data_IF_604015122044
#
_entry.id   IF_604015122044
#
_cell.length_a   1.000
_cell.length_b   1.000
_cell.length_c   1.000
_cell.angle_alpha   90.00
_cell.angle_beta   90.00
_cell.angle_gamma   90.00
#
_symmetry.space_group_name_H-M   'P 1'
#
loop_
_entity.id
_entity.type
_entity.pdbx_description
1 polymer ?
#
# COMPACT_ATOMS: atom_id res chain seq x y z
N UNK A 1 -3.01 1.75 -12.01
CA UNK A 1 -2.65 3.22 -11.21
C UNK A 1 -1.20 2.62 -10.66
N UNK A 2 -1.13 1.59 -10.04
CA UNK A 2 0.01 1.48 -9.13
C UNK A 2 1.58 0.68 -10.10
N UNK A 3 0.75 -0.39 -11.25
CA UNK A 3 1.85 -0.60 -12.13
C UNK A 3 2.74 0.42 -12.75
N UNK A 4 2.49 1.60 -13.41
CA UNK A 4 2.62 2.27 -13.89
C UNK A 4 2.92 3.32 -13.77
N UNK A 5 2.62 3.87 -12.36
CA UNK A 5 2.92 4.75 -10.87
C UNK A 5 1.72 5.74 -11.69
N UNK A 6 0.47 5.75 -11.59
CA UNK A 6 -0.01 6.90 -12.78
C UNK A 6 -1.40 6.77 -11.41
N UNK A 7 -1.09 6.77 -10.19
CA UNK A 7 -2.11 6.91 -9.41
C UNK A 7 -3.61 7.81 -8.80
N UNK A 8 -2.75 9.25 -9.74
CA UNK A 8 -3.19 10.39 -9.40
C UNK A 8 -4.22 10.14 -10.92
N UNK A 9 -4.06 9.20 -11.85
CA UNK A 9 -4.62 9.64 -13.22
C UNK A 9 -6.26 8.55 -13.02
N UNK A 10 -6.62 8.20 -11.65
CA UNK A 10 -7.75 6.94 -11.43
C UNK A 10 -7.93 6.30 -12.56
N UNK A 11 -7.33 5.45 -12.91
CA UNK A 11 -7.40 4.46 -14.21
C UNK A 11 -7.28 3.04 -13.90
N UNK A 12 -8.13 2.29 -14.05
CA UNK A 12 -8.19 0.62 -13.84
C UNK A 12 -8.95 0.00 -15.18
N UNK A 13 -8.67 -1.33 -14.64
CA UNK A 13 -9.37 -2.17 -16.07
C UNK A 13 -9.75 -3.16 -15.39
N UNK A 14 -11.03 -3.95 -15.87
CA UNK A 14 -11.97 -5.53 -15.53
C UNK A 14 -11.32 -6.18 -16.48
N UNK A 15 -10.82 -7.21 -16.48
CA UNK A 15 -11.51 -8.59 -17.42
C UNK A 15 -12.05 -9.61 -17.11
N UNK A 16 -13.21 -9.75 -17.42
CA UNK A 16 -14.34 -10.83 -17.04
C UNK A 16 -15.32 -11.18 -18.35
N UNK A 17 -15.40 -12.40 -18.64
CA UNK A 17 -16.83 -12.52 -19.45
C UNK A 17 -17.43 -11.41 -19.65
N UNK A 18 -18.01 -12.22 -20.53
CA UNK A 18 -19.06 -10.96 -21.53
C UNK A 18 -20.17 -10.46 -20.63
N UNK A 19 -21.11 -11.76 -20.23
CA UNK A 19 -21.84 -12.01 -19.40
C UNK A 19 -21.88 -10.64 -17.79
N UNK A 20 -20.53 -11.37 -17.54
CA UNK A 20 -20.09 -10.30 -16.44
C UNK A 20 -19.65 -8.84 -17.08
N UNK A 21 -19.21 -8.39 -17.68
CA UNK A 21 -18.61 -7.56 -18.38
C UNK A 21 -19.47 -6.35 -18.82
N UNK A 22 -20.85 -6.98 -19.12
CA UNK A 22 -22.27 -5.95 -19.67
C UNK A 22 -22.87 -5.58 -18.46
N UNK A 23 -22.98 -6.28 -17.55
CA UNK A 23 -23.60 -5.81 -16.17
C UNK A 23 -22.61 -5.03 -15.41
N UNK A 24 -21.43 -5.02 -15.44
CA UNK A 24 -20.91 -3.78 -15.01
C UNK A 24 -20.27 -2.95 -15.47
N UNK A 25 -20.58 -3.21 -16.65
CA UNK A 25 -20.35 -1.73 -17.64
C UNK A 25 -22.26 -0.82 -16.81
N UNK A 26 -23.59 -1.61 -17.16
CA UNK A 26 -24.45 -1.04 -16.77
C UNK A 26 -24.46 -0.43 -15.65
N UNK A 27 -24.05 -0.77 -14.36
CA UNK A 27 -23.42 -0.21 -13.31
C UNK A 27 -22.28 0.82 -13.02
N UNK A 28 -21.37 0.45 -13.67
CA UNK A 28 -20.45 1.64 -14.13
C UNK A 28 -20.99 3.05 -14.17
N UNK A 29 -22.15 3.01 -15.45
CA UNK A 29 -22.34 3.79 -16.26
C UNK A 29 -23.06 4.86 -15.53
N UNK A 30 -23.52 4.53 -14.70
CA UNK A 30 -24.42 5.30 -13.37
C UNK A 30 -23.83 5.50 -12.12
N UNK A 31 -22.35 4.89 -12.05
CA UNK A 31 -21.76 5.44 -10.97
C UNK A 31 -20.86 6.23 -11.52
N UNK A 32 -20.18 5.95 -12.56
CA UNK A 32 -19.00 7.63 -12.61
C UNK A 32 -19.23 7.54 -14.47
N UNK A 33 -19.95 6.82 -14.68
CA UNK A 33 -19.97 7.88 -16.52
C UNK A 33 -18.61 6.95 -17.24
N UNK A 34 -17.68 6.77 -16.78
CA UNK A 34 -16.08 6.37 -17.16
C UNK A 34 -15.13 7.04 -16.80
N UNK A 35 -14.04 6.62 -17.18
CA UNK A 35 -12.78 6.61 -17.02
C UNK A 35 -12.61 8.40 -17.93
N UNK A 36 -11.45 9.11 -17.69
CA UNK A 36 -11.20 10.00 -18.50
C UNK A 36 -10.67 9.73 -20.04
N UNK A 37 -10.99 10.14 -21.07
CA UNK A 37 -10.76 9.30 -22.39
C UNK A 37 -9.43 9.71 -22.46
N UNK A 38 -9.12 11.20 -22.76
CA UNK A 38 -7.71 11.71 -22.86
C UNK A 38 -6.35 10.57 -22.10
N UNK A 39 -6.85 10.38 -20.55
CA UNK A 39 -5.91 9.42 -19.78
C UNK A 39 -5.73 7.80 -20.20
N UNK A 40 -6.67 7.51 -20.69
CA UNK A 40 -7.13 5.73 -21.45
C UNK A 40 -6.21 6.12 -22.50
N UNK A 41 -6.07 6.77 -23.27
CA UNK A 41 -5.45 6.98 -24.49
C UNK A 41 -4.09 7.12 -23.54
N UNK A 42 -3.69 7.72 -23.38
CA UNK A 42 -2.05 8.28 -22.37
C UNK A 42 -1.67 6.51 -21.96
N UNK A 43 -2.14 5.87 -20.96
CA UNK A 43 -2.42 4.40 -20.80
C UNK A 43 -1.83 3.48 -21.81
N UNK A 44 -2.41 3.78 -23.04
CA UNK A 44 -1.59 2.51 -24.35
C UNK A 44 -0.21 2.30 -24.19
N UNK A 45 0.51 3.32 -24.03
CA UNK A 45 1.67 2.98 -24.10
C UNK A 45 2.42 1.81 -23.35
N UNK A 46 2.04 2.15 -22.05
CA UNK A 46 2.02 0.99 -20.36
C UNK A 46 1.47 -0.11 -20.52
N UNK A 47 0.36 -0.14 -21.47
CA UNK A 47 -0.09 -1.31 -21.65
C UNK A 47 0.63 -2.50 -22.73
N UNK A 48 1.51 -1.74 -23.89
CA UNK A 48 2.65 -2.01 -24.48
C UNK A 48 3.99 -2.79 -24.06
N UNK A 49 4.49 -2.34 -22.69
CA UNK A 49 5.47 -2.45 -22.13
C UNK A 49 5.59 -4.04 -22.25
N UNK A 50 7.11 -4.16 -22.82
CA UNK A 50 7.65 -5.55 -22.45
C UNK A 50 7.76 -6.66 -21.21
N UNK A 51 8.43 -8.00 -20.94
CA UNK A 51 8.31 -7.94 -19.74
C UNK A 51 9.34 -7.81 -18.77
N UNK A 52 10.63 -7.01 -19.12
CA UNK A 52 11.65 -6.75 -18.91
C UNK A 52 10.81 -5.17 -17.84
N UNK A 53 9.99 -4.59 -18.25
CA UNK A 53 9.30 -3.54 -17.56
C UNK A 53 8.91 -4.23 -16.23
N UNK A 54 8.28 -5.23 -16.26
CA UNK A 54 7.66 -6.00 -15.39
C UNK A 54 8.89 -6.79 -14.16
N UNK A 55 9.86 -7.41 -14.70
CA UNK A 55 10.78 -8.16 -14.13
C UNK A 55 11.40 -6.93 -13.40
N UNK A 56 11.81 -5.97 -13.76
CA UNK A 56 12.52 -4.95 -13.36
C UNK A 56 11.50 -4.22 -11.97
N UNK A 57 10.15 -3.84 -12.35
CA UNK A 57 9.45 -3.88 -11.28
C UNK A 57 9.38 -4.42 -10.11
N UNK A 58 9.49 -6.07 -10.25
CA UNK A 58 9.60 -7.05 -9.36
C UNK A 58 10.70 -6.77 -8.53
N UNK A 59 11.81 -6.58 -9.27
CA UNK A 59 13.54 -6.52 -8.85
C UNK A 59 13.26 -5.38 -7.66
N UNK A 60 13.02 -3.68 -7.99
CA UNK A 60 12.52 -3.16 -7.44
C UNK A 60 11.75 -2.98 -6.05
N UNK A 61 10.47 -3.65 -6.53
CA UNK A 61 9.62 -3.75 -5.30
C UNK A 61 10.35 -5.00 -4.18
N UNK A 62 10.44 -5.70 -4.81
CA UNK A 62 11.16 -7.06 -3.66
C UNK A 62 12.47 -6.68 -3.30
N UNK A 63 13.40 -5.67 -3.39
CA UNK A 63 14.41 -5.43 -2.79
C UNK A 63 13.83 -4.38 -1.63
N UNK A 64 12.85 -3.33 -2.25
CA UNK A 64 12.29 -2.40 -1.00
C UNK A 64 11.40 -2.96 0.57
N UNK A 65 10.71 -4.02 -0.37
CA UNK A 65 10.71 -5.30 0.90
C UNK A 65 11.06 -5.53 1.52
N UNK A 66 12.12 -6.65 1.26
CA UNK A 66 12.90 -7.33 1.79
C UNK A 66 13.75 -6.01 2.93
N UNK A 67 14.55 -4.71 2.32
CA UNK A 67 14.78 -3.64 3.14
C UNK A 67 14.01 -3.15 4.56
N UNK A 68 12.95 -2.87 3.72
CA UNK A 68 11.89 -2.61 4.99
C UNK A 68 11.73 -3.53 5.56
N UNK A 69 10.98 -4.87 5.85
CA UNK A 69 10.51 -6.12 6.42
C UNK A 69 12.12 -6.07 7.30
N UNK A 70 13.22 -6.59 7.26
CA UNK A 70 14.06 -6.68 7.59
C UNK A 70 14.56 -6.02 9.04
N UNK A 71 14.27 -4.68 8.36
CA UNK A 71 14.51 -3.75 8.94
C UNK A 71 13.31 -3.19 10.36
N UNK A 72 12.50 -3.71 10.25
CA UNK A 72 10.61 -4.37 11.13
C UNK A 72 11.26 -5.60 12.22
N UNK A 73 12.13 -6.41 11.26
CA UNK A 73 12.83 -7.51 12.20
C UNK A 73 13.57 -6.98 13.17
N UNK A 74 14.47 -6.37 12.90
CA UNK A 74 15.69 -5.70 13.40
C UNK A 74 15.43 -4.95 14.93
N UNK A 75 14.39 -4.62 14.48
CA UNK A 75 13.88 -3.67 15.46
C UNK A 75 12.62 -4.39 16.63
N UNK A 76 12.17 -5.24 15.88
CA UNK A 76 11.37 -6.41 17.00
C UNK A 76 9.87 -5.96 16.77
N UNK A 77 9.47 -5.06 15.68
CA UNK A 77 8.39 -4.70 15.63
C UNK A 77 8.01 -6.30 14.76
N UNK A 78 6.36 -6.27 15.37
CA UNK A 78 5.49 -7.72 14.63
C UNK A 78 4.59 -7.53 13.68
N UNK A 79 4.94 -8.02 12.41
CA UNK A 79 4.22 -7.40 11.17
C UNK A 79 3.83 -8.76 10.26
N UNK A 80 2.91 -8.68 9.48
CA UNK A 80 2.95 -9.33 8.35
C UNK A 80 4.29 -9.48 7.45
N UNK A 81 4.00 -10.69 6.34
CA UNK A 81 5.44 -10.76 5.60
C UNK A 81 4.19 -10.64 4.14
N UNK A 82 4.52 -9.34 3.49
CA UNK A 82 3.93 -9.21 2.11
C UNK A 82 4.34 -10.13 0.96
N UNK A 83 2.97 -10.70 0.14
CA UNK A 83 3.40 -11.35 -0.80
C UNK A 83 3.16 -10.89 -2.30
N UNK A 84 2.03 -9.60 -2.16
CA UNK A 84 1.90 -9.06 -3.23
C UNK A 84 1.96 -6.93 -3.05
N UNK A 85 1.74 -6.58 -3.76
CA UNK A 85 1.53 -4.91 -3.37
C UNK A 85 2.80 -4.43 -2.75
N UNK A 86 2.65 -3.26 -2.00
CA UNK A 86 3.53 -2.81 -1.45
C UNK A 86 3.25 -2.36 -0.23
N UNK A 87 2.94 -2.75 0.58
CA UNK A 87 2.29 -2.48 1.79
C UNK A 87 2.45 -3.75 3.20
N UNK A 88 2.74 -3.29 4.44
CA UNK A 88 2.76 -4.52 5.16
C UNK A 88 2.00 -3.93 6.38
N UNK A 89 1.34 -4.56 7.25
CA UNK A 89 0.85 -4.58 8.03
C UNK A 89 1.43 -4.87 9.41
N UNK A 90 1.74 -4.04 10.44
CA UNK A 90 2.42 -4.30 12.09
C UNK A 90 1.13 -4.33 13.01
N UNK A 91 1.34 -5.14 13.71
CA UNK A 91 0.73 -5.29 15.18
C UNK A 91 1.21 -4.32 16.07
N UNK A 92 -0.06 -3.97 16.61
CA UNK A 92 0.46 -2.67 17.77
C UNK A 92 -0.43 -3.62 18.92
N UNK A 93 -0.75 -4.61 19.16
CA UNK A 93 -1.35 -5.29 20.46
C UNK A 93 -0.67 -4.91 21.89
N UNK A 94 0.56 -5.29 21.59
CA UNK A 94 2.13 -5.02 22.75
C UNK A 94 2.01 -3.64 23.43
N UNK A 95 1.56 -2.61 22.81
CA UNK A 95 1.94 -1.12 23.29
C UNK A 95 0.45 -0.63 23.98
N UNK A 96 -1.03 -1.65 24.71
CA UNK A 96 -1.91 -1.52 24.77
C UNK A 96 -2.14 -0.02 24.77
N UNK A 97 -2.55 0.49 23.38
CA UNK A 97 -3.30 1.65 22.92
C UNK A 97 -4.54 1.11 22.72
N UNK A 98 -5.75 2.17 22.83
CA UNK A 98 -7.41 1.82 22.27
C UNK A 98 -7.85 1.25 21.19
N UNK A 99 -7.09 1.92 20.12
CA UNK A 99 -7.59 1.40 18.82
C UNK A 99 -5.94 2.40 18.37
N UNK A 100 -6.22 1.61 16.63
CA UNK A 100 -5.15 1.60 15.79
C UNK A 100 -4.81 3.35 15.80
N UNK A 101 -5.86 4.16 15.46
CA UNK A 101 -6.06 5.56 15.28
C UNK A 101 -5.36 6.37 16.11
N UNK A 102 -5.47 6.22 17.56
CA UNK A 102 -5.03 6.57 18.52
C UNK A 102 -3.21 6.38 17.94
N UNK A 103 -2.98 4.76 18.19
CA UNK A 103 -1.42 4.77 17.90
C UNK A 103 -0.99 5.48 17.00
N UNK A 104 -1.49 5.40 15.41
CA UNK A 104 -1.04 6.61 14.22
C UNK A 104 -0.98 8.09 14.55
N UNK A 105 -2.26 8.34 15.37
CA UNK A 105 -1.69 9.87 16.18
C UNK A 105 -0.18 9.96 16.93
N UNK A 106 0.12 9.16 17.56
CA UNK A 106 0.94 8.95 18.19
C UNK A 106 2.02 9.02 17.64
N UNK A 107 2.32 7.75 16.73
CA UNK A 107 3.57 7.34 15.80
C UNK A 107 3.75 8.90 14.81
N UNK A 108 2.94 9.43 14.62
CA UNK A 108 3.37 10.50 13.66
C UNK A 108 3.33 11.95 14.54
N UNK A 109 2.74 12.26 15.90
CA UNK A 109 3.37 13.14 16.16
C UNK A 109 4.93 12.94 17.30
N UNK A 110 4.96 12.00 17.32
CA UNK A 110 6.05 11.55 18.59
C UNK A 110 7.35 11.06 18.14
N UNK A 111 6.76 10.16 16.81
CA UNK A 111 7.47 8.81 16.42
C UNK A 111 8.46 9.89 15.03
N UNK A 112 7.28 10.55 14.44
CA UNK A 112 7.81 11.21 13.51
C UNK A 112 7.61 10.28 11.86
N UNK A 113 6.68 8.86 11.78
CA UNK A 113 6.49 8.17 10.92
C UNK A 113 4.88 8.14 10.70
N UNK A 114 4.51 8.49 9.82
CA UNK A 114 3.20 7.81 8.83
C UNK A 114 2.80 6.50 9.01
N UNK A 115 1.60 6.49 9.22
CA UNK A 115 1.04 5.42 9.28
C UNK A 115 -0.21 5.50 9.01
N UNK A 116 -1.39 4.19 8.41
CA UNK A 116 -2.58 4.17 8.36
C UNK A 116 -3.28 3.09 8.85
N UNK A 117 -4.21 3.69 9.88
CA UNK A 117 -5.34 2.95 10.68
C UNK A 117 -6.03 1.37 9.86
N UNK A 118 -5.95 0.43 10.38
CA UNK A 118 -5.86 -0.91 9.79
C UNK A 118 -7.42 -1.27 9.61
N UNK A 119 -8.03 -0.50 10.83
CA UNK A 119 -9.75 -0.46 10.81
C UNK A 119 -10.28 0.29 9.89
N UNK A 120 -9.69 0.96 8.92
CA UNK A 120 -9.97 1.65 7.61
C UNK A 120 -10.03 0.56 6.37
N UNK A 121 -9.62 -0.75 6.50
CA UNK A 121 -9.33 -1.43 5.93
C UNK A 121 -10.27 -3.07 5.50
N UNK A 122 -10.31 -3.05 6.96
CA UNK A 122 -11.48 -4.34 7.30
C UNK A 122 -12.70 -4.09 8.06
N UNK A 123 -14.24 -4.99 7.63
CA UNK A 123 -15.43 -5.05 8.00
C UNK A 123 -15.26 -5.44 9.71
N UNK A 124 -14.57 -5.91 9.95
CA UNK A 124 -14.39 -6.59 11.35
C UNK A 124 -14.14 -5.68 12.21
N UNK A 125 -13.95 -5.83 13.54
CA UNK A 125 -13.66 -5.05 14.51
C UNK A 125 -12.03 -5.06 14.60
N UNK A 126 -11.09 -4.72 13.39
CA UNK A 126 -9.63 -4.90 13.32
C UNK A 126 -9.14 -3.92 14.12
N UNK A 127 -9.02 -2.82 15.15
CA UNK A 127 -8.33 -1.57 15.56
C UNK A 127 -6.34 -2.09 15.94
N UNK A 128 -6.08 -3.34 16.17
CA UNK A 128 -4.93 -3.50 16.76
C UNK A 128 -3.34 -3.77 15.40
N UNK A 129 -3.94 -3.29 14.43
CA UNK A 129 -3.15 -3.09 13.34
C UNK A 129 -3.05 -1.81 12.37
N UNK A 130 -1.59 -1.40 12.17
CA UNK A 130 -1.54 -0.36 10.96
C UNK A 130 -0.96 -0.77 10.06
N UNK A 131 -0.90 0.03 8.95
CA UNK A 131 -0.52 -0.22 7.70
C UNK A 131 0.66 0.56 7.34
N UNK A 132 1.55 0.42 6.92
CA UNK A 132 2.55 0.96 6.22
C UNK A 132 3.06 0.36 5.07
N UNK A 133 3.67 1.27 3.84
CA UNK A 133 3.61 1.09 2.43
C UNK A 133 5.58 1.41 2.26
N UNK A 134 6.17 0.32 1.67
CA UNK A 134 7.58 0.23 1.40
C UNK A 134 7.77 1.18 -0.18
N UNK A 135 6.91 1.16 -0.93
CA UNK A 135 7.08 2.23 -2.80
C UNK A 135 7.56 3.71 -1.96
N UNK A 136 8.68 3.79 -1.61
CA UNK A 136 9.36 5.10 -1.04
C UNK A 136 10.68 5.17 -1.54
N UNK A 137 11.60 5.78 -1.61
CA UNK A 137 13.34 6.09 -1.93
C UNK A 137 13.98 5.38 -0.82
N UNK A 138 15.23 4.58 -1.13
CA UNK A 138 15.72 4.23 0.00
C UNK A 138 16.35 5.33 1.53
N UNK A 139 16.66 6.30 1.38
CA UNK A 139 16.58 7.37 2.24
C UNK A 139 15.63 7.42 2.93
N UNK A 140 14.22 7.28 2.64
CA UNK A 140 13.10 7.50 3.37
C UNK A 140 12.60 6.37 4.33
N UNK A 141 13.26 5.06 3.64
CA UNK A 141 12.48 3.94 4.45
C UNK A 141 13.97 3.69 5.37
N UNK A 142 15.13 4.27 5.85
CA UNK A 142 16.05 4.13 6.37
C UNK A 142 15.49 4.72 7.71
N UNK A 143 15.39 6.15 7.16
CA UNK A 143 15.20 6.91 8.55
C UNK A 143 14.00 6.78 9.36
N UNK A 144 12.93 6.32 8.32
CA UNK A 144 11.56 5.61 9.37
C UNK A 144 11.72 4.58 10.25
N UNK A 145 13.17 3.65 9.63
CA UNK A 145 13.22 2.39 10.48
C UNK A 145 13.99 3.02 11.83
N UNK A 146 15.25 3.50 11.32
CA UNK A 146 15.89 4.77 12.54
C UNK A 146 14.52 5.36 13.35
N UNK A 147 13.65 5.68 12.96
CA UNK A 147 12.65 6.37 13.86
C UNK A 147 11.95 5.78 14.94
N UNK A 148 11.42 4.49 14.16
CA UNK A 148 11.26 3.21 14.73
C UNK A 148 11.48 2.72 15.94
N UNK A 149 12.82 2.73 15.69
CA UNK A 149 13.48 2.40 17.20
C UNK A 149 12.89 2.94 18.07
N UNK A 150 12.12 4.57 18.35
CA UNK A 150 11.76 4.74 19.34
C UNK A 150 10.92 3.38 20.74
N UNK A 151 10.16 2.75 19.05
CA UNK A 151 9.05 1.96 19.81
C UNK A 151 9.86 0.78 20.71
N UNK A 152 10.68 0.75 20.76
CA UNK A 152 11.82 -0.31 21.36
C UNK A 152 11.31 -0.12 23.23
N UNK A 153 11.21 1.32 22.85
CA UNK A 153 10.98 1.60 24.39
C UNK A 153 9.49 2.41 25.42
N UNK A 154 8.92 2.00 24.43
CA UNK A 154 7.43 1.50 24.70
C UNK A 154 7.01 0.32 25.36
#
# INVERSE_FOLDING_TARGET
SKTYSITGWRLGYTIAPEEITERIKKVHDFLTVGAAAPLQEAVIPGLRFGRDYYDELLKTYTYKRDLFVQGLDAIGLEHTTPQGAYYVLMDISRYGYKSDLEFCEMLARDVGVGAVPGSSFFREDVNYLIRFHFAKKDGTLHEALNRLEKLKKL
#
